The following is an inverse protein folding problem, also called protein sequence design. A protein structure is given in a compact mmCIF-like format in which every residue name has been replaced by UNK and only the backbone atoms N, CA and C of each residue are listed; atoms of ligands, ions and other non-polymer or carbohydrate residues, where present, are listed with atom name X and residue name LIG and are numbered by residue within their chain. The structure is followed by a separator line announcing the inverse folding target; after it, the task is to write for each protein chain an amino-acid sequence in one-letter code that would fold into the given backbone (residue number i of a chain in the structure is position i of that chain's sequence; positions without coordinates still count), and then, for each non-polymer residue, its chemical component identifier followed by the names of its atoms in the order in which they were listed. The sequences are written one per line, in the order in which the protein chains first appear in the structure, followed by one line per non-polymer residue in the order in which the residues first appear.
data_IF_906484670041
#
_entry.id   IF_906484670041
#
_cell.length_a   1.000
_cell.length_b   1.000
_cell.length_c   1.000
_cell.angle_alpha   90.00
_cell.angle_beta   90.00
_cell.angle_gamma   90.00
#
_symmetry.space_group_name_H-M   'P 1'
#
loop_
_entity.id
_entity.type
_entity.pdbx_description
1 polymer ?
#
# COMPACT_ATOMS: atom_id res chain seq x y z
N UNK A 1 7.59 -11.20 0.29
CA UNK A 1 8.40 -11.13 -0.75
C UNK A 1 7.48 -10.49 -1.68
N UNK A 2 8.02 -9.97 -2.74
CA UNK A 2 7.16 -9.73 -4.27
C UNK A 2 8.16 -9.64 -5.41
N UNK A 3 7.12 -10.51 -6.47
CA UNK A 3 7.77 -10.47 -7.96
C UNK A 3 7.45 -9.82 -8.40
N UNK A 4 8.51 -9.25 -9.65
CA UNK A 4 7.93 -8.50 -10.70
C UNK A 4 7.62 -9.49 -11.66
N UNK A 5 6.08 -8.82 -12.26
CA UNK A 5 5.54 -9.47 -13.27
C UNK A 5 5.65 -9.15 -14.34
N UNK A 6 6.02 -7.62 -14.29
CA UNK A 6 5.82 -6.66 -15.96
C UNK A 6 6.43 -5.04 -15.08
N UNK A 7 7.14 -4.53 -15.77
CA UNK A 7 6.99 -3.01 -16.01
C UNK A 7 6.99 -2.63 -17.36
N UNK A 8 5.84 -0.91 -16.81
CA UNK A 8 6.49 -0.63 -17.98
C UNK A 8 6.71 1.15 -17.70
N UNK A 9 7.19 1.69 -18.67
CA UNK A 9 7.47 3.41 -18.53
C UNK A 9 7.07 4.25 -19.86
N UNK A 10 6.37 5.15 -19.09
CA UNK A 10 5.41 6.70 -19.98
C UNK A 10 6.26 7.67 -19.29
N UNK A 11 7.04 8.27 -20.55
CA UNK A 11 7.56 9.52 -20.05
C UNK A 11 8.37 8.88 -18.68
N UNK A 12 8.29 10.40 -17.46
CA UNK A 12 8.81 9.65 -16.48
C UNK A 12 8.26 9.43 -15.35
N UNK A 13 6.99 8.15 -15.92
CA UNK A 13 6.25 7.48 -14.66
C UNK A 13 6.48 6.33 -15.27
N UNK A 14 7.05 5.58 -13.58
CA UNK A 14 7.29 3.75 -14.68
C UNK A 14 6.21 3.41 -13.30
N UNK A 15 5.85 2.29 -13.94
CA UNK A 15 4.80 1.30 -13.79
C UNK A 15 5.21 0.34 -13.30
N UNK A 16 5.51 -0.40 -11.80
CA UNK A 16 6.12 -1.96 -12.08
C UNK A 16 4.56 -2.75 -11.24
N UNK A 17 4.33 -4.27 -12.14
CA UNK A 17 3.40 -4.88 -11.49
C UNK A 17 4.09 -5.90 -10.84
N UNK A 18 3.56 -5.92 -9.14
CA UNK A 18 3.78 -6.82 -8.07
C UNK A 18 2.84 -7.94 -8.43
N UNK A 19 3.21 -9.87 -7.91
CA UNK A 19 2.62 -10.70 -7.69
C UNK A 19 3.10 -11.09 -6.15
N UNK A 20 2.49 -12.16 -6.02
CA UNK A 20 2.83 -12.73 -4.08
C UNK A 20 3.22 -11.93 -3.43
N UNK A 21 2.70 -10.42 -2.89
CA UNK A 21 3.15 -9.84 -2.13
C UNK A 21 2.17 -9.84 -0.67
N UNK A 22 3.07 -10.18 0.07
CA UNK A 22 2.46 -10.63 1.69
C UNK A 22 2.47 -9.42 2.43
N UNK A 23 1.46 -9.73 3.42
CA UNK A 23 1.42 -8.34 4.41
C UNK A 23 2.55 -8.71 5.27
N UNK A 24 2.80 -7.14 5.87
CA UNK A 24 3.65 -7.38 6.61
C UNK A 24 4.84 -6.84 6.39
N UNK A 25 6.01 -6.34 5.06
CA UNK A 25 6.79 -6.11 4.38
C UNK A 25 7.53 -5.07 4.03
N UNK A 26 8.74 -4.81 3.42
CA UNK A 26 9.35 -3.58 2.83
C UNK A 26 9.78 -4.53 2.26
N UNK A 27 9.44 -4.05 0.89
CA UNK A 27 10.08 -4.23 -0.61
C UNK A 27 10.78 -2.87 -1.55
N UNK A 28 11.95 -3.21 -1.91
CA UNK A 28 13.12 -2.73 -2.51
C UNK A 28 13.01 -3.08 -4.23
N UNK A 29 12.36 -1.96 -4.80
CA UNK A 29 12.69 -1.91 -5.99
C UNK A 29 13.85 -1.49 -6.34
N UNK A 30 14.77 -1.75 -7.29
CA UNK A 30 15.80 -0.99 -8.10
C UNK A 30 15.29 -0.87 -8.90
N UNK A 31 15.14 0.42 -9.73
CA UNK A 31 15.17 1.23 -11.29
C UNK A 31 16.92 1.30 -12.04
N UNK A 32 16.86 0.19 -12.52
CA UNK A 32 18.27 0.54 -13.38
C UNK A 32 18.61 1.18 -14.42
N UNK A 33 19.57 2.29 -14.33
CA UNK A 33 19.67 3.29 -15.36
C UNK A 33 18.82 4.35 -15.87
N UNK A 34 18.17 4.57 -14.71
CA UNK A 34 17.30 5.73 -14.53
C UNK A 34 18.05 6.89 -15.10
N UNK A 35 18.21 7.57 -15.91
CA UNK A 35 18.41 8.79 -16.49
C UNK A 35 17.46 10.05 -16.67
N UNK A 36 17.88 11.20 -15.81
CA UNK A 36 17.39 12.40 -15.58
C UNK A 36 17.39 13.37 -16.64
N UNK A 37 18.31 13.49 -17.76
CA UNK A 37 18.84 14.18 -18.89
C UNK A 37 20.10 14.70 -18.77
N UNK A 38 20.75 14.83 -17.41
CA UNK A 38 22.12 15.14 -17.01
C UNK A 38 23.07 13.81 -16.10
N UNK A 39 22.44 13.38 -15.60
CA UNK A 39 23.10 12.15 -14.74
C UNK A 39 22.27 10.74 -14.79
N UNK A 40 23.22 9.78 -14.64
CA UNK A 40 22.82 8.30 -14.93
C UNK A 40 22.76 7.37 -13.52
N UNK A 41 21.87 6.33 -13.54
CA UNK A 41 22.30 5.89 -11.95
C UNK A 41 20.88 4.28 -11.63
N UNK A 42 21.70 3.98 -10.82
CA UNK A 42 20.46 2.73 -10.50
C UNK A 42 19.71 3.71 -9.17
N UNK A 43 18.36 3.48 -8.90
CA UNK A 43 17.27 4.12 -8.04
C UNK A 43 17.13 2.99 -7.23
N UNK A 44 16.91 2.84 -5.70
CA UNK A 44 16.39 1.87 -5.38
C UNK A 44 14.95 2.51 -4.20
N UNK A 45 14.15 2.24 -4.86
CA UNK A 45 12.48 2.98 -3.97
C UNK A 45 11.89 1.68 -2.93
N UNK A 46 11.74 1.42 -1.96
CA UNK A 46 11.36 0.87 -0.72
C UNK A 46 9.66 1.08 -0.84
N UNK A 47 9.12 0.47 -0.77
CA UNK A 47 7.31 0.21 -0.18
C UNK A 47 7.18 -0.68 1.04
N UNK A 48 6.36 -0.11 2.15
CA UNK A 48 6.14 -1.04 2.69
C UNK A 48 4.58 -1.39 2.38
N UNK A 49 4.39 -2.94 2.52
CA UNK A 49 3.30 -3.49 2.68
C UNK A 49 2.24 -3.54 4.09
N UNK A 50 1.37 -3.02 4.51
CA UNK A 50 0.84 -3.68 5.65
C UNK A 50 -1.00 -3.36 5.62
N UNK A 51 -1.52 -4.40 5.33
CA UNK A 51 -2.95 -4.51 5.88
C UNK A 51 -3.62 -4.30 6.84
N UNK A 52 -3.97 -2.82 6.35
CA UNK A 52 -4.84 -2.78 7.72
C UNK A 52 -4.53 -1.18 8.21
N UNK A 53 -3.18 -0.82 7.97
CA UNK A 53 -2.65 0.39 8.16
C UNK A 53 -3.32 1.46 7.29
N UNK A 54 -4.51 2.07 8.19
CA UNK A 54 -5.34 2.92 7.53
C UNK A 54 -4.59 4.47 7.29
N UNK A 55 -4.06 4.60 8.40
CA UNK A 55 -3.13 6.17 8.38
C UNK A 55 -1.90 6.32 8.32
N UNK A 56 -1.06 5.06 7.58
CA UNK A 56 0.29 4.85 7.28
C UNK A 56 0.97 5.01 8.09
N UNK A 57 1.14 4.88 9.10
CA UNK A 57 2.06 5.14 10.56
C UNK A 57 3.42 3.85 10.65
N UNK A 58 2.94 2.70 10.02
CA UNK A 58 3.48 1.55 9.48
C UNK A 58 2.87 0.36 10.81
N UNK A 59 1.83 0.98 11.40
CA UNK A 59 1.73 0.00 13.16
C UNK A 59 -0.10 -0.20 12.68
N UNK A 60 0.14 -1.31 13.01
CA UNK A 60 -1.89 -1.44 12.36
C UNK A 60 -2.29 -1.28 14.20
N UNK A 61 -3.14 -0.33 14.74
CA UNK A 61 -3.43 -0.53 16.36
C UNK A 61 -5.05 -0.03 16.01
N UNK A 62 -5.36 0.73 16.99
CA UNK A 62 -7.03 0.83 17.64
C UNK A 62 -7.52 2.27 17.00
N UNK A 63 -6.36 3.16 16.76
CA UNK A 63 -6.70 4.05 15.47
C UNK A 63 -7.19 3.98 14.27
N UNK A 64 -6.60 2.75 13.34
CA UNK A 64 -7.30 2.19 12.13
C UNK A 64 -8.10 1.83 12.01
N UNK A 65 -8.71 0.72 13.42
CA UNK A 65 -9.97 0.38 13.21
C UNK A 65 -11.27 1.69 13.29
N UNK A 66 -10.73 2.57 14.21
CA UNK A 66 -11.63 4.01 14.58
C UNK A 66 -11.94 4.48 13.31
N UNK A 67 -10.90 4.54 12.61
CA UNK A 67 -10.73 5.27 11.41
C UNK A 67 -11.75 5.17 10.38
N UNK A 68 -11.12 3.37 10.06
CA UNK A 68 -12.18 2.60 8.86
C UNK A 68 -13.40 2.65 9.60
N UNK A 69 -14.07 2.33 10.73
CA UNK A 69 -15.26 2.63 11.19
C UNK A 69 -16.37 4.27 10.77
N UNK A 70 -15.49 5.09 10.96
CA UNK A 70 -15.76 6.66 10.86
C UNK A 70 -16.38 6.67 9.40
N UNK A 71 -15.77 5.54 8.56
CA UNK A 71 -15.87 5.64 7.29
C UNK A 71 -16.82 4.69 6.05
N UNK A 72 -17.22 3.85 7.34
CA UNK A 72 -18.46 2.49 6.49
C UNK A 72 -19.38 3.35 6.39
N UNK A 73 -19.79 3.29 5.05
CA UNK A 73 -21.37 3.71 4.26
C UNK A 73 -20.74 4.96 3.29
N UNK A 74 -19.82 5.66 3.43
CA UNK A 74 -19.12 6.58 2.66
C UNK A 74 -19.01 6.18 1.32
N UNK A 75 -19.06 7.25 0.72
CA UNK A 75 -18.34 6.61 -0.77
C UNK A 75 -17.13 6.91 -0.79
N UNK A 76 -16.71 5.73 -1.73
CA UNK A 76 -15.20 5.87 -1.75
C UNK A 76 -14.50 7.28 -2.46
N UNK A 77 -13.41 7.67 -2.30
CA UNK A 77 -12.72 9.15 -2.78
C UNK A 77 -11.22 9.32 -2.46
N UNK A 78 -10.27 10.01 -3.00
CA UNK A 78 -9.02 9.78 -2.73
C UNK A 78 -8.68 10.41 -1.01
N UNK A 79 -9.47 10.45 -0.40
CA UNK A 79 -9.43 10.84 1.03
C UNK A 79 -9.51 9.45 1.90
N UNK A 80 -10.62 8.71 1.33
CA UNK A 80 -10.84 7.37 2.18
C UNK A 80 -10.88 6.03 1.71
N UNK A 81 -9.78 5.96 0.76
CA UNK A 81 -10.14 4.89 -0.26
C UNK A 81 -9.15 3.51 0.33
N UNK A 82 -8.00 4.07 1.53
CA UNK A 82 -7.37 3.08 2.07
C UNK A 82 -8.23 2.29 3.24
N UNK A 83 -9.34 2.95 3.50
CA UNK A 83 -10.48 2.19 4.28
C UNK A 83 -11.46 0.98 3.54
N UNK A 84 -10.73 0.83 2.49
CA UNK A 84 -11.97 -0.18 1.78
C UNK A 84 -10.65 -1.23 1.65
N UNK A 85 -10.29 -1.82 2.86
CA UNK A 85 -9.47 -2.54 3.08
C UNK A 85 -9.40 -3.78 2.31
N UNK A 86 -10.14 -4.36 2.26
CA UNK A 86 -10.29 -5.61 1.13
C UNK A 86 -10.84 -5.40 -0.13
N UNK A 87 -10.68 -3.92 -0.75
CA UNK A 87 -10.81 -3.61 -2.31
C UNK A 87 -11.79 -3.84 -3.02
N UNK A 88 -13.03 -4.57 -2.55
CA UNK A 88 -14.21 -4.36 -3.01
C UNK A 88 -15.17 -3.21 -3.06
N UNK A 89 -14.59 -2.00 -3.34
CA UNK A 89 -15.46 -0.49 -3.63
C UNK A 89 -16.41 -0.44 -2.82
N UNK A 90 -16.50 -0.54 -1.64
CA UNK A 90 -17.40 -0.12 -0.34
C UNK A 90 -16.57 -0.68 0.93
N UNK A 91 -17.11 0.80 1.76
CA UNK A 91 -16.02 0.72 3.04
C UNK A 91 -17.84 0.30 3.85
N UNK A 92 -17.10 -1.21 4.75
CA UNK A 92 -18.12 -1.79 5.55
C UNK A 92 -17.09 -2.19 6.84
N UNK A 93 -18.48 -3.18 7.53
CA UNK A 93 -17.98 -3.53 8.91
C UNK A 93 -17.08 -4.84 8.67
N UNK A 94 -16.96 -5.38 7.41
CA UNK A 94 -15.91 -6.59 7.00
C UNK A 94 -14.66 -5.30 6.91
N UNK A 95 -14.21 -4.35 6.83
CA UNK A 95 -12.82 -3.74 5.86
C UNK A 95 -12.76 -3.45 7.96
N UNK A 96 -13.80 -3.19 8.35
CA UNK A 96 -13.40 -2.63 10.44
C UNK A 96 -13.09 -4.16 10.89
N UNK A 97 -13.71 -5.07 10.60
CA UNK A 97 -13.48 -6.42 11.03
C UNK A 97 -11.63 -7.19 10.82
N UNK A 98 -11.58 -6.63 9.51
CA UNK A 98 -10.13 -6.64 8.58
C UNK A 98 -9.31 -6.16 9.73
N UNK A 99 -9.22 -4.77 9.34
CA UNK A 99 -8.29 -4.13 10.49
C UNK A 99 -8.07 -4.48 11.74
N UNK A 100 -9.15 -4.46 12.53
CA UNK A 100 -9.19 -5.35 14.07
C UNK A 100 -8.41 -6.77 14.10
N UNK A 101 -8.51 -7.78 12.73
CA UNK A 101 -7.69 -9.45 13.49
C UNK A 101 -5.99 -8.74 12.41
N UNK A 102 -5.98 -7.64 12.25
CA UNK A 102 -4.18 -7.04 11.71
C UNK A 102 -3.93 -6.05 12.91
N UNK A 103 -4.52 -6.05 14.04
CA UNK A 103 -4.20 -4.99 15.29
C UNK A 103 -2.52 -5.91 15.83
N UNK A 104 -1.93 -5.13 15.90
CA UNK A 104 -0.64 -5.67 16.55
C UNK A 104 0.53 -6.09 15.45
N UNK A 105 -0.31 -6.15 14.45
CA UNK A 105 1.08 -5.91 12.80
C UNK A 105 1.88 -5.05 12.45
N UNK A 106 3.08 -4.85 12.49
CA UNK A 106 3.81 -3.79 11.85
C UNK A 106 5.05 -3.82 10.66
N UNK A 107 5.49 -3.08 10.51
CA UNK A 107 6.37 -3.28 8.98
C UNK A 107 7.87 -3.22 10.15
N UNK A 108 8.12 -4.48 9.27
CA UNK A 108 9.95 -4.69 9.94
C UNK A 108 10.82 -2.94 9.28
#
# INVERSE_FOLDING_TARGET
TGIVSSFSVSGSQVTVNLTGVTNAQRITITLVNVNDGTHMGNIPVSVGVLVGDVNGNAVVNASDVSLTKSQVGQVISGSNFREDVNANGLINSVDAALVKAKVGTALP
#
